data_IF_624588056357
#
_entry.id   IF_624588056357
#
_cell.length_a   1.000
_cell.length_b   1.000
_cell.length_c   1.000
_cell.angle_alpha   90.00
_cell.angle_beta   90.00
_cell.angle_gamma   90.00
#
_symmetry.space_group_name_H-M   'P 1'
#
loop_
_entity.id
_entity.type
_entity.pdbx_description
1 polymer ?
#
# COMPACT_ATOMS: atom_id res chain seq x y z
N UNK A 1 -10.94 12.05 -7.16
CA UNK A 1 -9.71 11.15 -6.92
C UNK A 1 -9.10 10.91 -6.64
N UNK A 2 -7.88 10.40 -6.18
CA UNK A 2 -6.81 10.19 -6.70
C UNK A 2 -5.89 8.52 -6.94
N UNK A 3 -5.66 8.49 -7.85
CA UNK A 3 -5.39 6.39 -8.04
C UNK A 3 -3.67 7.08 -7.71
N UNK A 4 -2.89 5.84 -7.14
CA UNK A 4 -1.34 5.64 -6.89
C UNK A 4 -1.19 4.08 -7.26
N UNK A 5 -0.10 3.92 -7.65
CA UNK A 5 1.03 2.80 -7.80
C UNK A 5 1.53 2.59 -6.68
N UNK A 6 1.08 2.03 -5.83
CA UNK A 6 2.01 1.60 -4.57
C UNK A 6 2.98 0.07 -4.80
N UNK A 7 3.72 0.21 -4.60
CA UNK A 7 4.89 -0.83 -4.12
C UNK A 7 4.97 -1.42 -2.55
N UNK A 8 4.54 -2.80 -2.54
CA UNK A 8 4.78 -2.62 -1.04
C UNK A 8 5.75 -4.50 -0.59
N UNK A 9 5.83 -4.53 0.01
CA UNK A 9 6.36 -5.89 0.38
C UNK A 9 5.24 -6.55 2.17
N UNK A 10 5.65 -7.72 1.56
CA UNK A 10 4.62 -8.60 2.31
C UNK A 10 5.86 -9.44 3.09
N UNK A 11 5.13 -9.23 4.58
CA UNK A 11 6.29 -10.15 5.45
C UNK A 11 5.47 -11.47 5.62
N UNK A 12 6.65 -12.65 5.68
CA UNK A 12 5.95 -14.09 5.55
C UNK A 12 6.91 -14.71 6.26
N UNK A 13 6.13 -16.17 6.73
CA UNK A 13 6.79 -16.28 7.85
C UNK A 13 8.39 -16.87 7.58
N UNK A 14 9.08 -16.97 8.44
CA UNK A 14 10.66 -17.19 8.70
C UNK A 14 10.99 -15.93 8.35
N UNK A 15 10.65 -14.75 7.77
CA UNK A 15 11.34 -13.42 7.96
C UNK A 15 11.98 -13.46 6.53
N UNK A 16 11.18 -14.21 5.62
CA UNK A 16 10.83 -13.52 4.16
C UNK A 16 10.37 -12.66 3.86
N UNK A 17 10.60 -12.10 2.79
CA UNK A 17 9.48 -10.87 2.58
C UNK A 17 9.35 -11.59 0.45
N UNK A 18 7.77 -10.96 -0.13
CA UNK A 18 7.18 -10.93 -0.82
C UNK A 18 6.76 -9.61 -1.46
N UNK A 19 7.59 -8.86 -3.01
CA UNK A 19 6.85 -7.69 -3.16
C UNK A 19 6.10 -7.86 -4.02
N UNK A 20 5.24 -6.43 -3.74
CA UNK A 20 3.72 -6.70 -4.85
C UNK A 20 3.35 -5.28 -5.23
N UNK A 21 2.97 -4.88 -6.36
CA UNK A 21 2.59 -3.74 -6.33
C UNK A 21 0.90 -3.60 -6.41
N UNK A 22 0.10 -2.95 -6.49
CA UNK A 22 -1.19 -2.24 -5.99
C UNK A 22 -1.51 -1.07 -6.65
N UNK A 23 -3.06 -0.95 -7.23
CA UNK A 23 -3.14 0.62 -7.68
C UNK A 23 -4.01 0.84 -6.28
N UNK A 24 -4.03 2.24 -5.69
CA UNK A 24 -4.85 2.20 -4.43
C UNK A 24 -5.79 3.75 -4.65
N UNK A 25 -6.75 3.81 -4.95
CA UNK A 25 -7.34 4.69 -4.92
C UNK A 25 -7.71 5.68 -3.60
N UNK A 26 -7.52 6.90 -3.52
CA UNK A 26 -7.52 7.60 -2.32
C UNK A 26 -8.52 8.82 -2.69
N UNK A 27 -9.88 8.78 -1.76
CA UNK A 27 -10.62 10.56 -1.57
C UNK A 27 -10.00 11.40 -1.35
N UNK A 28 -10.86 12.50 -1.41
CA UNK A 28 -10.45 13.93 -0.93
C UNK A 28 -9.34 14.13 0.38
N UNK A 29 -10.58 13.69 1.10
CA UNK A 29 -10.43 13.66 2.69
C UNK A 29 -8.98 12.50 3.21
N UNK A 30 -8.59 11.66 2.29
CA UNK A 30 -7.07 11.03 2.86
C UNK A 30 -5.76 11.28 1.93
N UNK A 31 -4.83 11.35 3.20
CA UNK A 31 -3.42 12.12 2.59
C UNK A 31 -2.99 10.65 2.18
N UNK A 32 -2.33 11.43 1.30
CA UNK A 32 -1.24 10.26 0.36
C UNK A 32 0.12 10.25 1.41
N UNK A 33 -0.11 9.03 2.25
CA UNK A 33 1.14 8.51 3.11
C UNK A 33 1.29 7.65 3.72
N UNK A 34 2.65 6.62 3.95
CA UNK A 34 2.58 5.86 4.37
C UNK A 34 1.55 5.05 5.06
N UNK A 35 1.19 5.77 6.73
CA UNK A 35 0.09 5.24 7.07
C UNK A 35 -1.14 5.19 7.00
N UNK A 36 -1.90 5.89 5.75
CA UNK A 36 -2.89 5.85 5.15
C UNK A 36 -2.85 4.53 4.06
N UNK A 37 -1.42 4.21 3.23
CA UNK A 37 -1.79 3.27 2.52
C UNK A 37 -1.15 1.94 3.32
N UNK A 38 -0.61 1.86 4.33
CA UNK A 38 -0.54 0.33 5.44
C UNK A 38 -1.84 0.55 5.68
N UNK A 39 -2.16 1.58 6.26
CA UNK A 39 -3.86 1.14 6.51
C UNK A 39 -5.19 0.53 5.89
N UNK A 40 -4.81 0.37 4.30
CA UNK A 40 -5.73 0.00 3.70
C UNK A 40 -5.49 -1.22 2.92
N UNK A 41 -3.87 -1.13 3.35
CA UNK A 41 -3.14 -2.71 3.00
C UNK A 41 -3.79 -3.74 3.77
N UNK A 42 -3.38 -3.45 5.00
CA UNK A 42 -3.42 -4.21 6.32
C UNK A 42 -5.15 -4.59 6.43
N UNK A 43 -6.15 -3.87 5.77
CA UNK A 43 -7.85 -4.18 5.86
C UNK A 43 -7.75 -5.20 5.22
N UNK A 44 -7.02 -5.48 3.83
CA UNK A 44 -7.26 -6.85 3.12
C UNK A 44 -7.38 -7.84 3.87
N UNK A 45 -6.03 -8.09 5.22
CA UNK A 45 -6.11 -9.26 5.84
C UNK A 45 -4.88 -9.96 5.36
N UNK A 46 -4.07 -10.76 6.08
CA UNK A 46 -3.19 -11.37 5.72
C UNK A 46 -2.25 -11.51 6.50
N UNK A 47 -0.80 -11.35 5.86
CA UNK A 47 0.35 -11.10 6.65
C UNK A 47 0.73 -9.79 6.63
N UNK A 48 1.38 -9.13 7.12
CA UNK A 48 1.69 -7.44 7.39
C UNK A 48 2.21 -7.74 6.22
N UNK A 49 1.91 -5.84 6.12
CA UNK A 49 2.32 -5.56 4.55
C UNK A 49 3.35 -4.21 5.37
N UNK A 50 4.31 -3.88 4.01
CA UNK A 50 5.03 -2.57 4.65
C UNK A 50 5.03 -2.06 3.28
N UNK A 51 4.88 -0.33 3.01
CA UNK A 51 4.79 0.27 2.03
C UNK A 51 6.44 0.67 1.85
N UNK A 52 6.59 0.56 0.41
CA UNK A 52 8.36 0.50 -0.05
C UNK A 52 8.23 1.94 -0.87
N UNK A 53 7.26 2.06 -2.14
CA UNK A 53 7.29 3.48 -2.34
C UNK A 53 5.75 3.28 -2.86
N UNK A 54 5.40 4.88 -3.34
CA UNK A 54 4.52 5.06 -3.78
C UNK A 54 4.46 6.38 -4.56
N UNK A 55 3.49 6.21 -5.89
CA UNK A 55 3.47 7.57 -7.14
C UNK A 55 2.38 7.55 -7.12
N UNK A 56 1.90 8.89 -8.07
CA UNK A 56 0.20 9.60 -8.25
C UNK A 56 0.62 8.92 -9.54
N UNK A 57 -0.82 8.10 -10.42
CA UNK A 57 -0.95 8.07 -11.52
C UNK A 57 -1.55 8.73 -11.47
N UNK A 58 -2.74 9.07 -11.50
CA UNK A 58 -4.52 9.87 -12.44
C UNK A 58 -4.46 10.79 -10.71
N UNK A 59 -5.37 11.57 -11.38
CA UNK A 59 -5.83 12.35 -10.33
C UNK A 59 -7.59 12.50 -10.26
#
# INVERSE_FOLDING_TARGET
MRKFFVYYRMHLVYGEYEYYTLNITLNANEKANVETFEKKLNNLGGCKKEIVSWSLVEE
#
